data_IF_521087914374
#
_entry.id   IF_521087914374
#
_cell.length_a   1.000
_cell.length_b   1.000
_cell.length_c   1.000
_cell.angle_alpha   90.00
_cell.angle_beta   90.00
_cell.angle_gamma   90.00
#
_symmetry.space_group_name_H-M   'P 1'
#
loop_
_entity.id
_entity.type
_entity.pdbx_description
1 polymer ?
#
# COMPACT_ATOMS: atom_id res chain seq x y z
N UNK A 1 -16.14 -18.47 -16.68
CA UNK A 1 -17.28 -19.05 -17.82
C UNK A 1 -18.17 -17.46 -17.76
N UNK A 2 -18.30 -17.16 -19.18
CA UNK A 2 -19.35 -16.43 -19.30
C UNK A 2 -20.24 -16.05 -20.64
N UNK A 3 -21.30 -15.75 -20.61
CA UNK A 3 -22.34 -15.79 -21.46
C UNK A 3 -22.71 -13.99 -22.21
N UNK A 4 -22.36 -14.21 -23.53
CA UNK A 4 -22.61 -12.83 -23.87
C UNK A 4 -23.69 -13.06 -25.07
N UNK A 5 -24.98 -12.15 -25.13
CA UNK A 5 -26.22 -12.39 -25.92
C UNK A 5 -26.73 -11.00 -26.50
N UNK A 6 -27.57 -10.76 -27.41
CA UNK A 6 -27.91 -9.53 -27.78
C UNK A 6 -29.52 -9.94 -28.14
N UNK A 7 -30.21 -9.21 -27.57
CA UNK A 7 -31.91 -9.58 -27.60
C UNK A 7 -32.42 -7.85 -28.07
N UNK A 8 -32.62 -8.18 -29.25
CA UNK A 8 -32.87 -7.19 -30.05
C UNK A 8 -32.44 -6.03 -29.69
N UNK A 9 -32.70 -4.76 -28.67
CA UNK A 9 -31.82 -3.07 -28.81
C UNK A 9 -30.84 -3.58 -26.98
N UNK A 10 -30.81 -4.91 -26.18
CA UNK A 10 -30.06 -5.15 -25.17
C UNK A 10 -28.95 -5.84 -25.69
N UNK A 11 -27.77 -5.37 -24.94
CA UNK A 11 -26.84 -6.96 -24.88
C UNK A 11 -26.68 -7.05 -23.36
N UNK A 12 -26.81 -8.41 -22.98
CA UNK A 12 -26.81 -8.50 -21.57
C UNK A 12 -25.65 -10.00 -21.59
N UNK A 13 -24.56 -9.64 -20.84
CA UNK A 13 -23.54 -10.39 -19.98
C UNK A 13 -24.02 -11.36 -19.03
N UNK A 14 -23.77 -12.37 -18.70
CA UNK A 14 -23.53 -12.81 -17.27
C UNK A 14 -22.20 -13.59 -17.06
N UNK A 15 -21.22 -13.46 -16.49
CA UNK A 15 -20.18 -14.48 -16.22
C UNK A 15 -20.14 -14.77 -14.62
N UNK A 16 -18.85 -16.03 -14.61
CA UNK A 16 -18.59 -16.60 -13.29
C UNK A 16 -17.07 -16.69 -13.69
N UNK A 17 -16.98 -16.26 -12.25
CA UNK A 17 -14.67 -15.73 -12.31
C UNK A 17 -14.54 -16.57 -10.98
N UNK A 18 -13.51 -17.74 -11.48
CA UNK A 18 -12.97 -18.44 -10.06
C UNK A 18 -11.24 -17.83 -10.31
N UNK A 19 -10.75 -17.38 -9.70
CA UNK A 19 -9.29 -17.16 -9.01
C UNK A 19 -8.50 -18.07 -8.23
N UNK A 20 -7.11 -18.33 -8.50
CA UNK A 20 -6.92 -18.92 -7.20
C UNK A 20 -5.44 -18.82 -7.45
N UNK A 21 -4.37 -18.08 -6.63
CA UNK A 21 -3.09 -18.27 -6.28
C UNK A 21 -2.58 -18.73 -5.25
N UNK A 22 -1.95 -19.85 -5.08
CA UNK A 22 -0.91 -20.23 -4.21
C UNK A 22 0.56 -20.13 -4.41
N UNK A 23 0.92 -19.38 -3.01
CA UNK A 23 2.79 -19.37 -3.46
C UNK A 23 3.43 -20.10 -1.96
N UNK A 24 4.38 -20.53 -2.31
CA UNK A 24 5.33 -20.81 -1.20
C UNK A 24 6.91 -20.31 -1.42
N UNK A 25 7.10 -19.75 -0.10
CA UNK A 25 8.12 -19.39 -0.29
C UNK A 25 9.58 -19.93 0.59
N UNK A 26 10.44 -20.58 0.30
CA UNK A 26 11.15 -21.42 1.09
C UNK A 26 12.59 -20.70 1.28
N UNK A 27 13.23 -20.56 2.66
CA UNK A 27 14.17 -19.65 3.06
C UNK A 27 14.87 -20.19 3.58
N UNK A 28 16.02 -20.11 3.20
CA UNK A 28 17.57 -20.89 3.62
C UNK A 28 18.26 -20.13 4.71
N UNK A 29 19.08 -21.02 5.23
CA UNK A 29 20.07 -20.01 5.94
C UNK A 29 19.32 -19.83 7.89
N UNK A 30 18.12 -19.60 7.69
CA UNK A 30 17.85 -19.05 8.92
C UNK A 30 18.20 -20.02 10.59
N UNK A 31 18.40 -18.77 11.56
CA UNK A 31 19.31 -19.55 12.56
C UNK A 31 17.86 -19.66 13.63
N UNK A 32 18.20 -20.90 14.03
CA UNK A 32 17.12 -21.05 15.24
C UNK A 32 17.59 -20.74 16.62
N UNK A 33 16.58 -19.86 17.03
CA UNK A 33 17.25 -18.98 18.27
C UNK A 33 17.15 -19.93 19.80
N UNK A 34 16.02 -20.91 19.17
CA UNK A 34 16.26 -22.02 20.57
C UNK A 34 17.44 -22.86 20.71
N UNK A 35 18.15 -23.31 19.64
CA UNK A 35 18.96 -24.16 19.38
C UNK A 35 20.53 -23.49 19.78
N UNK A 36 20.30 -22.25 19.43
CA UNK A 36 21.57 -21.47 19.69
C UNK A 36 21.34 -21.44 21.29
N UNK A 37 20.46 -20.66 21.80
CA UNK A 37 20.06 -20.60 23.43
C UNK A 37 20.82 -21.80 24.46
N UNK A 38 20.22 -23.25 23.90
CA UNK A 38 20.21 -24.50 24.15
C UNK A 38 21.77 -24.54 24.06
N UNK A 39 22.11 -24.42 22.81
CA UNK A 39 23.67 -24.55 22.91
C UNK A 39 24.69 -24.00 23.36
N UNK A 40 24.23 -22.70 23.65
CA UNK A 40 25.35 -21.92 24.52
C UNK A 40 25.08 -21.58 26.52
N UNK A 41 24.20 -23.12 26.19
CA UNK A 41 23.78 -23.07 27.88
C UNK A 41 24.40 -24.16 28.63
N UNK A 42 25.40 -24.67 27.98
CA UNK A 42 26.55 -25.37 28.93
C UNK A 42 25.80 -26.98 29.68
N UNK A 43 25.19 -26.62 30.88
CA UNK A 43 24.36 -27.62 31.41
C UNK A 43 23.26 -28.09 31.09
N UNK A 44 22.75 -27.23 30.28
CA UNK A 44 21.40 -27.53 29.78
C UNK A 44 21.69 -28.01 28.67
N UNK A 45 22.98 -28.33 27.66
CA UNK A 45 22.73 -28.83 26.95
C UNK A 45 22.82 -30.48 26.53
N UNK A 46 21.75 -31.24 26.89
CA UNK A 46 21.49 -32.71 26.39
C UNK A 46 20.70 -33.20 25.83
N UNK A 47 21.10 -34.56 25.28
CA UNK A 47 20.63 -35.19 24.36
C UNK A 47 21.27 -34.66 23.24
N UNK A 48 20.48 -34.90 21.84
CA UNK A 48 20.65 -34.27 20.53
C UNK A 48 21.15 -33.03 20.58
N UNK A 49 21.25 -32.24 21.50
CA UNK A 49 21.71 -30.59 21.63
C UNK A 49 23.21 -30.85 21.23
N UNK A 50 23.89 -29.84 20.56
CA UNK A 50 25.30 -29.57 20.24
C UNK A 50 26.00 -28.33 20.46
N UNK A 51 27.16 -28.44 21.85
CA UNK A 51 27.29 -27.70 22.38
C UNK A 51 28.06 -26.61 21.13
N UNK A 52 27.85 -24.84 21.44
CA UNK A 52 27.95 -23.92 20.72
C UNK A 52 29.66 -23.39 20.90
N UNK A 53 31.03 -23.81 20.73
CA UNK A 53 31.57 -22.94 21.22
C UNK A 53 31.96 -21.81 20.04
N UNK A 54 31.26 -20.62 20.12
CA UNK A 54 31.51 -18.97 19.71
C UNK A 54 32.70 -18.38 19.83
N UNK A 55 33.63 -18.89 21.39
CA UNK A 55 34.65 -17.94 21.82
C UNK A 55 35.98 -18.26 21.30
N UNK A 56 35.69 -19.66 20.22
CA UNK A 56 37.03 -20.08 20.44
C UNK A 56 37.71 -19.24 19.23
N UNK A 57 38.19 -18.51 19.21
CA UNK A 57 39.19 -17.48 18.52
C UNK A 57 39.71 -17.91 17.16
N UNK A 58 40.15 -17.30 16.00
CA UNK A 58 40.40 -17.23 14.61
C UNK A 58 41.57 -18.23 14.14
N UNK A 59 40.65 -19.67 14.26
CA UNK A 59 41.83 -20.48 13.88
C UNK A 59 41.46 -22.06 14.43
N UNK A 60 41.77 -22.63 13.86
CA UNK A 60 41.47 -24.64 13.90
C UNK A 60 40.98 -24.89 15.32
N UNK A 61 42.23 -24.28 15.95
CA UNK A 61 42.61 -24.72 17.45
C UNK A 61 42.31 -23.65 18.57
N UNK A 62 41.96 -22.34 17.97
CA UNK A 62 41.43 -21.29 18.53
C UNK A 62 42.75 -20.43 19.27
N UNK A 63 44.33 -21.05 18.50
CA UNK A 63 45.47 -20.37 18.37
C UNK A 63 45.68 -19.62 17.38
N UNK A 64 46.62 -18.25 17.62
CA UNK A 64 47.07 -17.11 16.89
C UNK A 64 48.08 -18.19 16.61
N UNK A 65 48.10 -18.19 15.10
CA UNK A 65 49.53 -18.92 14.14
C UNK A 65 50.17 -18.13 14.74
N UNK A 66 51.97 -18.98 15.50
CA UNK A 66 53.28 -17.89 15.64
C UNK A 66 53.20 -17.05 15.01
N UNK A 67 53.26 -16.79 13.38
CA UNK A 67 53.38 -15.85 12.67
C UNK A 67 52.09 -15.04 12.83
N UNK A 68 51.16 -14.66 13.42
CA UNK A 68 50.02 -13.57 13.33
C UNK A 68 49.47 -13.98 11.81
N UNK A 69 49.58 -15.12 10.90
CA UNK A 69 48.84 -15.56 10.19
C UNK A 69 47.35 -16.60 10.52
N UNK A 70 45.95 -15.65 10.13
CA UNK A 70 44.42 -16.09 10.25
C UNK A 70 44.74 -17.00 8.97
N UNK A 71 44.17 -19.09 9.27
CA UNK A 71 43.96 -19.79 8.51
C UNK A 71 42.45 -19.91 8.27
N UNK A 72 42.05 -18.44 8.41
CA UNK A 72 40.05 -18.61 8.01
C UNK A 72 39.43 -19.62 8.21
N UNK A 73 39.64 -20.56 9.35
CA UNK A 73 38.97 -21.55 10.66
C UNK A 73 38.28 -20.61 11.60
N UNK A 74 37.25 -21.13 11.88
CA UNK A 74 36.74 -20.25 13.17
C UNK A 74 36.63 -21.75 14.00
N UNK A 75 35.97 -21.84 15.36
CA UNK A 75 35.67 -22.65 16.19
C UNK A 75 34.20 -23.07 16.08
N UNK A 76 33.07 -22.47 14.98
CA UNK A 76 32.07 -23.16 14.66
C UNK A 76 31.83 -24.05 13.70
N UNK A 77 31.45 -25.03 13.98
CA UNK A 77 31.99 -26.62 13.01
C UNK A 77 30.53 -26.74 12.01
N UNK A 78 30.36 -27.92 11.44
CA UNK A 78 29.58 -27.65 10.42
C UNK A 78 28.32 -28.74 11.35
N UNK A 79 29.06 -29.31 12.01
CA UNK A 79 27.46 -29.75 12.98
C UNK A 79 26.83 -28.73 14.08
N UNK A 80 27.38 -27.74 14.33
CA UNK A 80 26.86 -26.45 14.98
C UNK A 80 26.18 -25.65 14.10
N UNK A 81 26.80 -25.82 12.75
CA UNK A 81 25.75 -24.90 11.36
C UNK A 81 24.99 -26.06 11.58
N UNK A 82 24.68 -26.93 10.88
CA UNK A 82 23.30 -27.86 11.05
C UNK A 82 22.83 -27.73 12.00
N UNK A 83 22.90 -27.95 13.43
CA UNK A 83 22.34 -27.77 14.66
C UNK A 83 21.25 -26.34 14.78
N UNK A 84 22.03 -25.36 13.95
CA UNK A 84 21.56 -23.99 14.44
C UNK A 84 20.93 -23.37 13.42
N UNK A 85 20.82 -23.96 12.05
CA UNK A 85 20.30 -23.49 10.82
C UNK A 85 19.00 -24.52 10.96
N UNK A 86 17.90 -23.84 9.55
CA UNK A 86 17.04 -24.41 9.36
C UNK A 86 16.46 -23.65 7.96
N UNK A 87 15.32 -24.39 7.91
CA UNK A 87 15.08 -24.04 6.34
C UNK A 87 13.70 -24.06 6.52
N UNK A 88 13.29 -22.73 6.39
CA UNK A 88 12.05 -22.03 6.56
C UNK A 88 10.72 -22.48 5.30
N UNK A 89 9.34 -22.55 5.45
CA UNK A 89 8.41 -22.70 4.33
C UNK A 89 7.06 -22.35 4.93
N UNK A 90 6.92 -20.69 4.29
CA UNK A 90 6.01 -20.23 4.08
C UNK A 90 4.99 -20.07 3.29
N UNK A 91 3.32 -20.40 3.05
CA UNK A 91 2.55 -20.73 2.66
C UNK A 91 1.47 -19.30 2.47
N UNK A 92 1.05 -18.92 1.18
CA UNK A 92 0.58 -18.18 0.96
C UNK A 92 -0.51 -18.43 -0.17
N UNK A 93 -2.02 -18.23 0.06
CA UNK A 93 -3.01 -18.43 -0.85
C UNK A 93 -4.60 -17.26 -0.66
N UNK A 94 -4.25 -16.48 -2.19
CA UNK A 94 -5.30 -15.96 -2.07
C UNK A 94 -6.41 -16.42 -3.55
N UNK A 95 -7.75 -16.56 -2.58
CA UNK A 95 -8.90 -16.83 -3.76
C UNK A 95 -9.77 -16.17 -3.82
N UNK A 96 -10.58 -15.64 -5.21
CA UNK A 96 -11.20 -15.20 -5.45
C UNK A 96 -12.54 -15.81 -6.17
N UNK A 97 -13.95 -15.68 -5.81
CA UNK A 97 -15.24 -16.08 -6.58
C UNK A 97 -15.97 -14.66 -6.99
N UNK A 98 -16.20 -14.66 -8.22
CA UNK A 98 -16.73 -13.49 -8.58
C UNK A 98 -17.77 -13.64 -9.82
N UNK A 99 -18.76 -13.84 -9.33
CA UNK A 99 -20.57 -13.68 -10.43
C UNK A 99 -21.25 -11.96 -10.84
N UNK A 100 -21.35 -12.33 -11.67
CA UNK A 100 -22.38 -10.76 -12.34
C UNK A 100 -23.31 -11.00 -13.44
N UNK A 101 -23.95 -10.15 -13.52
CA UNK A 101 -25.01 -9.57 -14.41
C UNK A 101 -25.23 -8.35 -14.92
N UNK A 102 -25.22 -8.04 -16.46
CA UNK A 102 -25.23 -6.89 -16.93
C UNK A 102 -25.61 -6.61 -17.86
N UNK A 103 -26.45 -5.63 -18.12
CA UNK A 103 -27.41 -5.24 -19.12
C UNK A 103 -27.27 -3.96 -19.67
N UNK A 104 -27.04 -3.80 -20.97
CA UNK A 104 -27.23 -2.65 -21.67
C UNK A 104 -28.39 -2.52 -23.03
N UNK A 105 -28.72 -1.28 -22.94
CA UNK A 105 -29.43 -1.14 -24.46
C UNK A 105 -30.01 0.49 -24.48
N UNK A 106 -30.88 0.14 -25.47
CA UNK A 106 -31.57 1.63 -25.75
C UNK A 106 -32.87 1.73 -25.48
N UNK A 107 -33.31 2.46 -24.10
CA UNK A 107 -34.51 2.67 -24.05
C UNK A 107 -35.40 3.04 -25.19
N UNK A 108 -35.39 3.97 -25.25
CA UNK A 108 -36.23 5.18 -26.62
C UNK A 108 -35.26 5.85 -27.42
N UNK A 109 -35.86 6.15 -28.26
CA UNK A 109 -35.30 7.13 -29.21
C UNK A 109 -36.14 8.74 -28.64
N UNK A 110 -34.83 9.83 -28.32
CA UNK A 110 -35.44 11.02 -27.78
C UNK A 110 -35.01 11.49 -29.14
N UNK A 111 -35.71 13.00 -29.45
CA UNK A 111 -35.20 13.92 -30.67
C UNK A 111 -33.87 14.59 -30.58
N UNK A 112 -33.20 13.92 -29.62
CA UNK A 112 -31.49 14.01 -30.00
C UNK A 112 -30.76 13.21 -29.85
N UNK A 113 -31.22 11.58 -30.01
CA UNK A 113 -30.57 10.71 -30.13
C UNK A 113 -31.05 9.95 -29.58
N UNK A 114 -30.38 8.47 -28.79
CA UNK A 114 -31.29 7.31 -28.12
C UNK A 114 -30.56 7.58 -26.73
N UNK A 115 -31.65 7.59 -26.31
CA UNK A 115 -31.32 7.28 -24.30
C UNK A 115 -30.82 5.64 -23.96
N UNK A 116 -29.40 5.89 -23.75
CA UNK A 116 -28.95 4.70 -23.23
C UNK A 116 -28.84 4.53 -21.75
N UNK A 117 -29.17 2.85 -21.46
CA UNK A 117 -29.22 2.75 -20.23
C UNK A 117 -28.47 1.08 -20.06
N UNK A 118 -27.46 1.49 -18.57
CA UNK A 118 -26.88 0.27 -18.44
C UNK A 118 -27.29 -0.30 -17.10
N UNK A 119 -27.07 -1.49 -16.57
CA UNK A 119 -27.73 -2.02 -14.97
C UNK A 119 -27.09 -3.21 -14.98
N UNK A 120 -26.33 -3.29 -13.56
CA UNK A 120 -25.57 -4.90 -13.27
C UNK A 120 -25.78 -5.04 -11.52
N UNK A 121 -25.50 -6.58 -11.42
CA UNK A 121 -25.71 -6.81 -10.37
C UNK A 121 -24.67 -7.56 -10.70
N UNK A 122 -23.46 -7.81 -8.89
CA UNK A 122 -22.19 -8.36 -9.14
C UNK A 122 -22.01 -8.96 -7.42
N UNK A 123 -21.80 -9.96 -7.35
CA UNK A 123 -21.49 -10.53 -5.97
C UNK A 123 -19.82 -11.27 -6.18
N UNK A 124 -19.09 -10.62 -5.07
CA UNK A 124 -17.67 -11.38 -5.41
C UNK A 124 -17.01 -11.41 -3.74
N UNK A 125 -16.68 -12.47 -3.62
CA UNK A 125 -16.11 -13.42 -2.70
C UNK A 125 -14.61 -13.22 -2.55
N UNK A 126 -13.72 -12.92 -1.90
CA UNK A 126 -11.96 -12.76 -1.70
C UNK A 126 -11.60 -13.89 -0.26
N UNK A 127 -11.01 -14.58 -0.12
CA UNK A 127 -9.82 -15.24 0.66
C UNK A 127 -8.48 -15.14 0.63
N UNK A 128 -8.21 -14.86 1.82
CA UNK A 128 -6.59 -14.61 1.47
C UNK A 128 -6.16 -15.57 3.32
N UNK A 129 -5.33 -16.38 3.03
CA UNK A 129 -4.60 -16.86 4.14
C UNK A 129 -2.98 -16.54 4.10
N UNK A 130 -2.28 -16.59 5.02
CA UNK A 130 -0.74 -16.78 5.34
C UNK A 130 -0.23 -17.73 6.35
N UNK A 131 0.62 -18.75 5.95
CA UNK A 131 0.44 -19.19 6.79
C UNK A 131 2.34 -19.63 7.03
N UNK A 132 2.82 -18.90 8.38
CA UNK A 132 4.29 -18.81 7.90
C UNK A 132 4.95 -20.11 8.82
N UNK A 133 5.82 -20.60 8.64
CA UNK A 133 6.91 -21.54 9.55
C UNK A 133 6.79 -21.81 10.85
N UNK A 134 6.47 -22.68 11.44
CA UNK A 134 6.59 -22.96 12.77
C UNK A 134 7.44 -22.05 13.38
N UNK A 135 8.73 -22.34 13.21
CA UNK A 135 9.92 -21.25 14.11
C UNK A 135 9.34 -20.12 13.67
N UNK A 136 9.10 -19.46 13.01
CA UNK A 136 9.23 -17.99 12.76
C UNK A 136 7.98 -17.95 13.32
N UNK A 137 6.71 -18.72 13.26
CA UNK A 137 5.47 -18.11 13.88
C UNK A 137 5.65 -18.37 15.67
N UNK A 138 6.72 -19.24 15.91
CA UNK A 138 7.29 -19.20 17.43
C UNK A 138 8.06 -18.50 18.19
N UNK A 139 8.04 -17.02 16.58
CA UNK A 139 9.87 -16.42 17.39
C UNK A 139 11.00 -17.16 17.71
N UNK A 140 11.29 -18.01 17.13
CA UNK A 140 12.76 -18.97 17.73
C UNK A 140 13.21 -18.83 16.18
N UNK A 141 13.02 -18.26 15.07
CA UNK A 141 14.06 -17.88 13.91
C UNK A 141 14.87 -16.45 13.77
N UNK A 142 16.14 -16.56 13.78
CA UNK A 142 16.86 -15.04 13.25
C UNK A 142 15.93 -14.29 12.61
N UNK A 143 14.95 -14.48 11.68
CA UNK A 143 14.27 -13.39 11.07
C UNK A 143 13.21 -12.70 12.22
N UNK A 144 12.21 -12.13 11.50
CA UNK A 144 11.16 -11.31 11.82
C UNK A 144 10.20 -12.53 12.53
N UNK A 145 9.52 -12.44 13.71
CA UNK A 145 8.61 -13.04 13.65
C UNK A 145 7.18 -12.52 12.98
N UNK A 146 6.05 -13.68 12.64
CA UNK A 146 5.13 -13.26 11.78
C UNK A 146 3.68 -14.25 12.31
N UNK A 147 2.75 -13.68 12.67
CA UNK A 147 1.65 -14.63 12.69
C UNK A 147 1.05 -15.34 11.76
N UNK A 148 0.26 -16.61 11.90
CA UNK A 148 -0.89 -16.77 10.83
C UNK A 148 -1.58 -16.39 10.73
N UNK A 149 -2.17 -15.83 9.18
CA UNK A 149 -3.27 -14.60 9.18
C UNK A 149 -4.41 -16.18 8.06
N UNK A 150 -5.69 -15.66 8.55
CA UNK A 150 -7.06 -15.76 7.35
C UNK A 150 -8.25 -15.00 7.57
N UNK A 151 -8.50 -14.83 6.44
CA UNK A 151 -9.87 -13.36 6.76
C UNK A 151 -10.43 -13.43 5.28
N UNK A 152 -11.43 -13.32 4.97
CA UNK A 152 -12.40 -13.25 3.78
C UNK A 152 -13.52 -11.82 4.46
N UNK A 153 -13.66 -11.94 2.99
CA UNK A 153 -14.91 -10.76 3.01
C UNK A 153 -15.56 -11.43 1.47
N UNK A 154 -17.03 -10.80 2.05
CA UNK A 154 -18.09 -10.98 0.43
C UNK A 154 -18.58 -9.35 0.27
N UNK A 155 -18.91 -9.16 -1.27
CA UNK A 155 -19.47 -7.77 -1.38
C UNK A 155 -20.68 -8.02 -2.51
N UNK A 156 -21.90 -7.59 -1.95
CA UNK A 156 -22.72 -7.37 -2.85
C UNK A 156 -23.04 -6.16 -3.26
N UNK A 157 -23.07 -5.74 -5.13
CA UNK A 157 -22.80 -4.83 -5.68
C UNK A 157 -23.99 -4.43 -7.00
N UNK A 158 -24.52 -3.51 -6.87
CA UNK A 158 -25.43 -2.71 -8.08
C UNK A 158 -25.18 -1.68 -8.50
N UNK A 159 -25.30 -1.48 -9.74
CA UNK A 159 -24.86 -0.10 -10.65
C UNK A 159 -25.96 0.05 -11.58
N UNK A 160 -26.40 1.44 -11.98
CA UNK A 160 -27.18 2.09 -13.19
C UNK A 160 -26.17 3.10 -13.60
N UNK A 161 -26.30 3.50 -15.14
CA UNK A 161 -25.72 4.39 -15.63
C UNK A 161 -27.19 4.77 -16.96
N UNK A 162 -26.65 6.03 -17.22
CA UNK A 162 -28.07 6.85 -17.94
C UNK A 162 -26.87 7.32 -18.81
N UNK A 163 -27.09 7.05 -20.23
CA UNK A 163 -26.25 8.01 -21.68
C UNK A 163 -27.92 9.03 -22.00
N UNK A 164 -27.78 10.49 -22.17
CA UNK A 164 -28.79 11.29 -21.85
C UNK A 164 -28.47 12.32 -22.86
N UNK A 165 -28.40 12.29 -24.29
CA UNK A 165 -28.71 13.02 -25.41
C UNK A 165 -29.58 14.20 -25.26
N UNK A 166 -29.16 15.32 -24.42
CA UNK A 166 -30.08 16.63 -24.34
C UNK A 166 -30.80 17.53 -24.99
N UNK A 167 -29.64 17.27 -26.04
CA UNK A 167 -29.41 18.47 -27.72
C UNK A 167 -28.45 17.49 -28.66
N UNK A 168 -29.16 17.89 -29.82
CA UNK A 168 -27.64 17.47 -30.80
C UNK A 168 -26.08 17.50 -30.54
N UNK A 169 -26.02 18.38 -29.32
CA UNK A 169 -25.06 18.77 -29.44
C UNK A 169 -24.27 18.88 -27.85
N UNK A 170 -25.27 18.44 -27.00
CA UNK A 170 -24.70 17.79 -25.42
C UNK A 170 -25.50 16.48 -24.81
N UNK A 171 -24.24 16.04 -24.50
CA UNK A 171 -24.36 14.60 -23.88
C UNK A 171 -24.11 14.79 -22.38
N UNK A 172 -25.56 14.24 -21.71
CA UNK A 172 -24.80 13.84 -20.00
C UNK A 172 -24.74 12.29 -20.06
N UNK A 173 -24.27 11.86 -19.02
CA UNK A 173 -23.55 10.78 -18.70
C UNK A 173 -24.06 10.96 -17.20
N UNK A 174 -24.47 10.06 -16.57
CA UNK A 174 -25.17 9.76 -14.77
C UNK A 174 -24.71 8.42 -14.43
N UNK A 175 -24.14 8.19 -13.49
CA UNK A 175 -24.10 6.65 -12.84
C UNK A 175 -23.98 6.60 -11.42
N UNK A 176 -24.60 6.00 -10.92
CA UNK A 176 -24.29 5.33 -9.14
C UNK A 176 -24.35 3.81 -9.04
N UNK A 177 -23.30 3.49 -8.10
CA UNK A 177 -23.25 2.16 -7.81
C UNK A 177 -23.25 2.16 -6.08
N UNK A 178 -24.01 1.31 -5.82
CA UNK A 178 -23.89 0.80 -4.26
C UNK A 178 -23.16 -0.39 -4.35
N UNK A 179 -22.64 -0.43 -3.05
CA UNK A 179 -21.90 -1.63 -2.73
C UNK A 179 -22.13 -1.86 -1.05
N UNK A 180 -22.31 -2.88 -0.98
CA UNK A 180 -22.34 -3.60 0.86
C UNK A 180 -21.08 -4.83 1.01
N UNK A 181 -20.45 -4.36 1.44
CA UNK A 181 -19.20 -5.11 2.31
C UNK A 181 -19.27 -5.94 3.25
N UNK A 182 -19.53 -7.36 3.39
CA UNK A 182 -19.12 -7.52 4.58
C UNK A 182 -17.79 -7.78 5.81
N UNK A 183 -17.27 -6.67 5.37
CA UNK A 183 -16.11 -6.12 6.33
C UNK A 183 -16.15 -4.70 6.61
N UNK A 184 -16.75 -3.75 6.44
CA UNK A 184 -17.04 -2.48 6.52
C UNK A 184 -18.41 -1.65 6.24
N UNK A 185 -19.83 -2.16 5.97
CA UNK A 185 -20.57 -2.23 5.36
C UNK A 185 -21.10 -1.61 4.02
N UNK A 186 -21.99 -0.48 3.77
CA UNK A 186 -22.21 0.33 2.67
C UNK A 186 -21.78 0.90 2.33
N UNK A 187 -21.81 1.54 0.69
CA UNK A 187 -20.99 2.68 0.41
C UNK A 187 -21.69 2.83 -1.27
N UNK A 188 -22.07 4.01 -1.52
CA UNK A 188 -22.55 4.41 -2.47
C UNK A 188 -22.12 5.60 -3.51
N UNK A 189 -21.75 5.47 -4.38
CA UNK A 189 -20.46 6.54 -5.32
C UNK A 189 -21.21 6.87 -6.81
N UNK A 190 -20.98 8.34 -6.64
CA UNK A 190 -21.84 8.65 -8.51
C UNK A 190 -21.17 9.31 -9.07
N UNK A 191 -21.64 9.27 -10.35
CA UNK A 191 -20.64 9.83 -11.53
C UNK A 191 -21.83 10.87 -12.21
N UNK A 192 -21.27 12.30 -12.43
CA UNK A 192 -21.61 12.96 -13.71
C UNK A 192 -20.80 13.37 -14.51
N UNK A 193 -20.79 13.42 -15.45
CA UNK A 193 -20.22 13.65 -16.95
C UNK A 193 -21.69 14.55 -17.63
N UNK A 194 -21.01 15.77 -18.56
CA UNK A 194 -21.54 16.43 -20.03
C UNK A 194 -20.27 16.60 -21.06
N UNK A 195 -20.70 16.85 -21.98
CA UNK A 195 -20.44 16.71 -23.32
C UNK A 195 -20.82 17.51 -24.29
N UNK A 196 -20.06 18.86 -24.45
CA UNK A 196 -20.39 20.02 -25.54
C UNK A 196 -19.57 19.93 -26.75
N UNK A 197 -20.99 19.25 -27.65
CA UNK A 197 -19.66 19.65 -29.23
C UNK A 197 -20.34 20.98 -29.78
N UNK A 198 -20.07 22.16 -29.69
CA UNK A 198 -20.96 23.17 -30.30
C UNK A 198 -20.81 23.18 -31.84
N UNK A 199 -19.91 22.28 -32.04
CA UNK A 199 -19.20 22.30 -33.45
C UNK A 199 -18.32 21.27 -34.14
N UNK A 200 -18.44 20.89 -34.84
CA UNK A 200 -17.47 19.71 -35.68
C UNK A 200 -15.80 19.62 -35.12
N UNK A 201 -15.32 21.16 -34.61
CA UNK A 201 -14.16 21.64 -34.28
C UNK A 201 -13.73 21.23 -33.21
N UNK A 202 -14.43 21.72 -31.88
CA UNK A 202 -14.36 21.54 -30.45
C UNK A 202 -15.39 21.07 -29.97
N UNK A 203 -14.85 20.17 -28.73
CA UNK A 203 -15.86 19.26 -27.54
C UNK A 203 -15.01 19.92 -26.28
N UNK A 204 -15.84 20.25 -25.43
CA UNK A 204 -16.03 20.61 -24.25
C UNK A 204 -16.37 19.18 -23.47
N UNK A 205 -15.60 18.79 -22.31
CA UNK A 205 -16.25 18.10 -21.18
C UNK A 205 -15.70 17.91 -20.01
N UNK A 206 -16.67 17.46 -18.87
CA UNK A 206 -16.36 17.68 -17.83
C UNK A 206 -16.93 16.58 -17.18
N UNK A 207 -15.85 16.12 -15.96
CA UNK A 207 -16.89 14.78 -15.67
C UNK A 207 -16.44 15.08 -13.70
N UNK A 208 -17.67 14.97 -12.53
CA UNK A 208 -17.36 14.84 -11.52
C UNK A 208 -17.50 13.33 -11.29
N UNK A 209 -16.25 12.23 -10.12
CA UNK A 209 -16.65 11.35 -9.66
C UNK A 209 -16.56 11.31 -8.51
N UNK A 210 -17.24 10.30 -7.55
CA UNK A 210 -17.28 9.78 -6.30
C UNK A 210 -16.45 8.61 -6.50
N UNK A 211 -15.79 8.12 -5.54
CA UNK A 211 -15.11 6.68 -5.48
C UNK A 211 -14.79 5.95 -4.26
N UNK A 212 -14.62 5.05 -4.17
CA UNK A 212 -14.08 4.37 -2.90
C UNK A 212 -12.80 3.32 -3.15
N UNK A 213 -11.91 3.13 -2.10
CA UNK A 213 -10.76 2.06 -2.33
C UNK A 213 -11.15 1.11 -1.08
N UNK A 214 -11.98 -0.17 -1.08
CA UNK A 214 -11.90 -1.24 0.11
C UNK A 214 -10.82 -1.21 0.62
N UNK A 215 -10.68 -1.96 2.12
CA UNK A 215 -9.13 -2.03 2.75
C UNK A 215 -8.78 -3.71 1.87
N UNK A 216 -8.02 -3.68 1.80
CA UNK A 216 -7.24 -5.26 1.34
C UNK A 216 -7.42 -6.15 2.38
N UNK A 217 -7.62 -7.91 2.16
CA UNK A 217 -7.62 -8.74 3.08
C UNK A 217 -6.44 -8.32 4.01
N UNK A 218 -5.01 -8.20 3.64
CA UNK A 218 -3.87 -8.16 4.08
C UNK A 218 -4.29 -6.53 5.13
N UNK A 219 -4.82 -5.80 4.96
CA UNK A 219 -5.13 -4.38 5.33
C UNK A 219 -5.68 -4.72 6.91
N UNK A 220 -6.71 -5.70 6.47
CA UNK A 220 -7.88 -6.08 7.72
C UNK A 220 -7.36 -7.10 8.73
N UNK A 221 -6.94 -8.31 7.50
CA UNK A 221 -6.36 -9.40 8.72
C UNK A 221 -5.05 -9.59 8.57
N UNK A 222 -3.84 -8.75 8.14
CA UNK A 222 -2.49 -8.85 8.21
C UNK A 222 -2.13 -9.35 9.83
N UNK A 223 -1.59 -10.29 9.60
CA UNK A 223 -0.93 -10.84 11.04
C UNK A 223 0.04 -9.59 11.96
N UNK A 224 -0.04 -10.18 13.05
CA UNK A 224 1.12 -9.29 13.44
C UNK A 224 2.50 -9.78 13.42
N UNK A 225 3.40 -8.43 12.19
CA UNK A 225 4.88 -8.87 12.24
C UNK A 225 5.82 -8.07 13.68
N UNK A 226 6.89 -8.22 14.11
CA UNK A 226 7.71 -7.33 14.15
C UNK A 226 8.96 -6.48 13.42
N UNK A 227 8.75 -5.60 13.76
CA UNK A 227 9.90 -4.86 12.96
C UNK A 227 10.70 -3.96 13.65
N UNK A 228 11.97 -3.53 13.25
CA UNK A 228 13.18 -2.84 14.11
C UNK A 228 13.55 -1.50 13.41
N UNK A 229 12.60 -0.40 13.37
CA UNK A 229 13.25 0.77 12.27
C UNK A 229 14.10 1.18 13.68
N UNK A 230 15.22 2.41 13.27
CA UNK A 230 15.79 3.44 13.72
C UNK A 230 15.01 4.36 14.00
N UNK A 231 14.60 4.62 16.07
CA UNK A 231 13.77 5.41 16.54
C UNK A 231 14.75 6.23 17.66
N UNK A 232 14.69 7.67 17.47
CA UNK A 232 14.41 8.15 18.83
C UNK A 232 13.94 8.10 20.08
N UNK A 233 14.15 7.56 21.28
CA UNK A 233 13.43 7.69 22.06
C UNK A 233 13.49 8.95 22.61
N UNK A 234 12.07 9.93 22.84
CA UNK A 234 12.21 11.16 24.04
C UNK A 234 12.61 10.81 25.29
N UNK A 235 12.71 9.96 25.72
CA UNK A 235 13.06 9.78 27.57
C UNK A 235 14.48 8.79 27.50
N UNK A 236 15.17 9.34 26.57
CA UNK A 236 16.43 8.66 26.21
C UNK A 236 17.17 10.12 26.84
N UNK A 237 18.27 10.01 28.05
CA UNK A 237 18.85 11.08 28.12
C UNK A 237 20.12 11.52 27.01
N UNK A 238 20.44 10.82 26.27
CA UNK A 238 21.22 11.17 25.27
C UNK A 238 20.47 11.08 24.09
N UNK A 239 19.17 11.13 23.88
CA UNK A 239 18.80 11.59 22.66
C UNK A 239 18.68 13.26 22.50
N UNK A 240 18.57 13.63 21.23
CA UNK A 240 18.49 14.84 21.04
C UNK A 240 17.01 15.53 21.23
N UNK A 241 16.26 14.37 21.30
CA UNK A 241 14.44 14.84 21.67
C UNK A 241 14.07 14.58 22.83
N UNK A 242 15.52 14.65 23.77
CA UNK A 242 15.06 14.38 25.09
C UNK A 242 14.08 15.78 25.69
N UNK A 243 13.34 14.38 26.72
CA UNK A 243 12.26 16.13 27.20
C UNK A 243 12.37 16.15 28.46
N UNK A 244 13.37 15.53 29.42
CA UNK A 244 14.04 16.09 30.57
C UNK A 244 14.58 16.62 30.64
N UNK A 245 15.08 16.48 32.43
CA UNK A 245 16.11 18.27 32.54
C UNK A 245 17.66 17.74 32.54
N UNK A 246 18.47 18.71 32.10
CA UNK A 246 19.87 18.11 31.58
C UNK A 246 20.25 17.63 32.89
N UNK A 247 20.15 17.44 33.72
CA UNK A 247 20.55 15.88 35.12
C UNK A 247 19.94 14.79 34.59
N UNK A 248 19.35 15.07 33.49
CA UNK A 248 18.62 13.19 33.31
C UNK A 248 17.58 13.08 33.76
N UNK A 249 16.89 13.90 35.06
CA UNK A 249 15.56 13.59 35.02
C UNK A 249 14.35 13.74 34.40
N UNK A 250 13.84 12.73 34.48
CA UNK A 250 12.30 12.35 33.32
C UNK A 250 11.38 13.03 34.03
N UNK A 251 10.80 14.35 32.60
CA UNK A 251 9.55 15.08 33.02
C UNK A 251 8.60 14.18 32.57
N UNK A 252 7.33 15.12 32.96
CA UNK A 252 5.83 14.71 31.45
C UNK A 252 5.66 13.31 31.39
N UNK A 253 5.31 12.65 30.66
CA UNK A 253 4.72 11.33 30.50
C UNK A 253 5.75 10.19 30.99
N UNK A 254 6.94 10.72 30.53
CA UNK A 254 8.44 9.74 31.13
C UNK A 254 8.53 9.26 32.13
N UNK A 255 8.11 10.01 33.46
CA UNK A 255 8.02 10.09 34.38
C UNK A 255 6.67 9.58 35.37
N UNK A 256 5.57 9.49 34.24
CA UNK A 256 4.75 8.85 34.85
C UNK A 256 4.98 7.93 34.50
N UNK A 257 5.12 7.16 33.33
CA UNK A 257 5.95 5.51 33.00
C UNK A 257 7.07 4.82 33.80
N UNK A 258 7.68 5.71 34.72
CA UNK A 258 8.33 5.36 35.90
C UNK A 258 9.84 4.69 35.23
N UNK A 259 10.19 5.70 33.88
CA UNK A 259 11.17 5.76 33.56
C UNK A 259 12.57 6.36 34.10
N UNK A 260 13.67 5.65 34.66
CA UNK A 260 14.41 5.91 35.52
C UNK A 260 15.74 7.34 35.15
N UNK A 261 15.71 8.11 35.76
CA UNK A 261 16.78 9.43 35.81
C UNK A 261 18.16 8.73 35.22
N UNK A 262 18.31 9.52 33.90
CA UNK A 262 19.77 8.84 33.44
C UNK A 262 19.52 8.24 32.27
N UNK A 263 18.16 7.26 32.36
CA UNK A 263 17.73 6.61 31.18
C UNK A 263 18.22 6.71 29.67
N UNK A 264 19.13 5.24 29.30
CA UNK A 264 19.94 5.78 27.88
C UNK A 264 19.28 4.36 27.30
N UNK A 265 18.72 4.36 25.80
CA UNK A 265 18.83 3.54 24.89
C UNK A 265 19.78 2.80 24.00
N UNK A 266 20.56 1.97 24.60
CA UNK A 266 21.76 1.26 24.03
C UNK A 266 21.60 0.69 22.65
N UNK A 267 20.32 0.94 22.18
CA UNK A 267 20.00 0.46 20.61
C UNK A 267 18.79 1.22 20.02
N UNK A 268 19.19 1.82 18.74
CA UNK A 268 18.19 2.83 18.09
C UNK A 268 17.09 2.10 17.49
N UNK A 269 17.27 0.84 17.29
CA UNK A 269 16.42 -0.14 16.43
C UNK A 269 15.79 -0.63 17.63
N UNK A 270 14.14 0.18 17.74
CA UNK A 270 13.44 0.14 19.07
C UNK A 270 12.23 -1.27 18.34
N UNK A 271 12.07 -2.90 19.15
CA UNK A 271 10.79 -3.39 18.75
C UNK A 271 9.56 -2.08 18.53
N UNK A 272 9.02 -2.68 16.74
CA UNK A 272 7.30 -2.48 17.10
C UNK A 272 6.77 -3.48 16.33
N UNK A 273 5.65 -3.23 16.32
CA UNK A 273 4.21 -4.20 15.80
C UNK A 273 3.22 -3.49 15.31
N UNK A 274 3.62 -4.22 13.67
CA UNK A 274 2.62 -3.81 12.59
C UNK A 274 2.05 -4.91 11.92
N UNK A 275 0.67 -4.56 11.27
CA UNK A 275 -0.12 -5.48 11.38
C UNK A 275 -1.77 -4.48 10.23
N UNK A 276 -2.13 -5.63 10.37
CA UNK A 276 -3.61 -5.62 9.92
C UNK A 276 -4.40 -4.74 10.50
N UNK A 277 -5.85 -4.37 10.69
CA UNK A 277 -6.46 -3.82 11.25
C UNK A 277 -8.30 -3.97 11.34
N UNK A 278 -8.93 -4.76 12.07
CA UNK A 278 -10.06 -5.14 11.40
C UNK A 278 -11.00 -3.63 11.34
N UNK A 279 -10.92 -2.87 12.12
CA UNK A 279 -11.17 -1.86 11.93
C UNK A 279 -11.63 -0.84 11.18
N UNK A 280 -10.40 -1.02 9.78
CA UNK A 280 -10.26 0.15 8.72
C UNK A 280 -11.35 0.02 8.08
N UNK A 281 -11.79 1.51 7.85
CA UNK A 281 -12.62 2.02 6.74
C UNK A 281 -12.16 2.04 5.31
N UNK A 282 -13.07 2.06 4.98
CA UNK A 282 -12.82 2.32 3.00
C UNK A 282 -12.19 3.95 3.29
N UNK A 283 -11.37 3.83 1.74
CA UNK A 283 -10.30 5.17 1.52
C UNK A 283 -11.42 5.81 0.69
N UNK A 284 -12.09 7.09 0.64
CA UNK A 284 -13.03 7.58 -0.33
C UNK A 284 -12.18 8.68 -1.35
N UNK A 285 -12.70 8.82 -2.47
CA UNK A 285 -12.15 9.71 -3.47
C UNK A 285 -13.36 10.70 -4.02
N UNK A 286 -12.83 11.94 -4.25
CA UNK A 286 -13.36 13.18 -5.04
C UNK A 286 -12.89 13.35 -6.40
N UNK A 287 -12.87 13.45 -7.33
CA UNK A 287 -12.27 13.74 -8.77
C UNK A 287 -13.18 14.27 -9.65
N UNK A 288 -12.51 15.81 -10.24
CA UNK A 288 -13.20 16.85 -11.19
C UNK A 288 -12.29 16.60 -12.28
N UNK A 289 -12.66 16.55 -13.77
CA UNK A 289 -11.84 16.39 -15.13
C UNK A 289 -12.76 17.27 -15.58
N UNK A 290 -11.90 18.51 -16.32
CA UNK A 290 -12.78 19.16 -17.27
C UNK A 290 -11.57 19.40 -18.29
N UNK A 291 -11.93 19.17 -19.69
CA UNK A 291 -11.06 19.01 -21.06
C UNK A 291 -11.84 19.55 -21.88
N UNK A 292 -10.95 19.68 -22.92
CA UNK A 292 -11.46 20.16 -24.53
C UNK A 292 -10.72 19.62 -25.30
N UNK A 293 -11.27 19.04 -26.22
CA UNK A 293 -11.06 18.27 -27.28
C UNK A 293 -11.03 19.16 -28.36
N UNK A 294 -10.39 19.58 -29.80
CA UNK A 294 -9.91 20.81 -31.01
C UNK A 294 -9.57 19.58 -32.10
N UNK A 295 -10.35 19.66 -32.96
CA UNK A 295 -10.17 19.22 -34.71
C UNK A 295 -9.81 20.32 -35.45
N UNK A 296 -8.93 21.20 -35.33
CA UNK A 296 -8.79 22.05 -36.44
C UNK A 296 -9.49 21.68 -38.42
N UNK A 297 -8.21 20.84 -38.20
CA UNK A 297 -8.15 20.34 -39.92
C UNK A 297 -7.87 18.83 -39.47
N UNK A 298 -8.13 17.95 -40.59
CA UNK A 298 -8.38 16.91 -40.86
C UNK A 298 -6.98 16.38 -40.28
N UNK A 299 -7.08 15.17 -40.10
CA UNK A 299 -6.10 14.09 -38.85
C UNK A 299 -5.18 14.65 -37.87
N UNK A 300 -6.02 16.37 -37.43
CA UNK A 300 -5.21 16.61 -36.43
C UNK A 300 -6.00 16.85 -35.28
N UNK A 301 -5.81 16.28 -33.97
CA UNK A 301 -6.55 16.26 -32.57
C UNK A 301 -5.63 16.42 -31.67
N UNK A 302 -6.28 17.47 -30.60
CA UNK A 302 -5.71 18.19 -29.72
C UNK A 302 -6.55 17.57 -28.12
N UNK A 303 -6.00 17.66 -27.77
CA UNK A 303 -6.52 17.40 -26.31
C UNK A 303 -6.07 17.91 -24.83
N UNK A 304 -6.68 18.32 -24.43
CA UNK A 304 -5.91 19.64 -23.35
C UNK A 304 -7.44 19.26 -22.00
N UNK A 305 -6.83 18.91 -20.90
CA UNK A 305 -6.96 18.54 -19.71
C UNK A 305 -6.52 18.85 -18.54
N UNK A 306 -7.85 19.20 -17.85
CA UNK A 306 -7.45 19.43 -16.35
C UNK A 306 -8.04 18.43 -15.30
N UNK A 307 -7.37 17.83 -14.25
CA UNK A 307 -7.52 16.94 -13.14
C UNK A 307 -7.06 17.68 -11.77
N UNK A 308 -8.37 17.01 -10.54
CA UNK A 308 -8.24 17.42 -9.31
C UNK A 308 -8.86 15.76 -9.01
N UNK A 309 -8.13 15.69 -7.93
CA UNK A 309 -8.32 14.73 -7.14
C UNK A 309 -8.08 14.48 -5.50
N UNK A 310 -8.65 14.54 -5.00
CA UNK A 310 -8.89 13.99 -3.71
C UNK A 310 -9.15 12.71 -3.10
N UNK A 311 -8.23 12.17 -2.50
CA UNK A 311 -8.78 10.72 -1.57
C UNK A 311 -8.62 10.95 -0.04
N UNK A 312 -9.63 11.03 0.73
CA UNK A 312 -9.83 11.11 2.23
C UNK A 312 -9.47 9.70 3.21
N UNK A 313 -9.41 9.76 3.91
CA UNK A 313 -9.55 8.58 5.09
C UNK A 313 -8.30 7.48 4.70
N UNK A 314 -6.91 8.11 4.28
CA UNK A 314 -5.91 7.03 3.28
C UNK A 314 -5.74 6.22 4.42
N UNK A 315 -5.31 5.07 3.84
CA UNK A 315 -5.34 3.64 4.89
C UNK A 315 -3.60 4.04 4.76
N UNK A 316 -2.80 3.99 5.96
CA UNK A 316 -1.20 4.03 6.21
C UNK A 316 -1.45 3.63 7.93
N UNK A 317 0.29 3.78 8.21
CA UNK A 317 0.82 3.69 10.05
C UNK A 317 1.04 5.22 10.18
N UNK A 318 0.82 5.75 11.50
CA UNK A 318 0.84 6.60 12.20
C UNK A 318 2.34 6.57 12.11
N UNK A 319 2.84 5.96 12.24
CA UNK A 319 4.49 6.06 11.97
C UNK A 319 4.93 6.13 13.62
N UNK A 320 5.89 5.17 13.29
CA UNK A 320 6.97 4.62 15.12
C UNK A 320 6.98 5.72 15.93
N UNK A 321 8.05 6.76 15.27
CA UNK A 321 8.75 7.87 15.48
C UNK A 321 7.43 9.27 15.89
N UNK A 322 6.27 8.95 15.63
CA UNK A 322 5.19 10.23 15.49
C UNK A 322 4.65 9.81 16.65
N UNK A 323 4.34 8.58 17.23
CA UNK A 323 3.60 8.10 18.24
C UNK A 323 4.61 8.36 19.17
N UNK A 324 5.81 8.32 19.49
CA UNK A 324 6.71 8.40 20.42
C UNK A 324 7.05 9.78 20.57
N UNK A 325 7.08 10.73 19.13
CA UNK A 325 7.08 12.22 20.16
C UNK A 325 5.42 12.56 20.41
N UNK A 326 4.59 12.10 19.49
CA UNK A 326 2.81 12.18 20.23
C UNK A 326 2.80 12.05 21.76
N UNK A 327 3.20 10.58 22.16
CA UNK A 327 3.08 10.51 23.98
C UNK A 327 3.78 11.29 24.67
N UNK A 328 5.31 11.38 24.23
CA UNK A 328 6.13 12.56 25.29
C UNK A 328 6.56 13.62 24.91
N UNK A 329 6.17 13.92 24.16
CA UNK A 329 6.73 15.40 23.96
C UNK A 329 5.24 16.56 23.69
N UNK A 330 4.24 16.08 23.38
CA UNK A 330 3.02 16.48 23.27
C UNK A 330 2.18 16.15 24.22
N UNK A 331 2.22 14.85 25.11
CA UNK A 331 1.42 14.21 25.77
C UNK A 331 0.03 13.78 25.76
N UNK A 332 0.07 12.72 24.08
CA UNK A 332 -1.35 12.92 23.43
C UNK A 332 -1.70 11.35 23.93
N UNK A 333 -2.44 11.04 25.03
CA UNK A 333 -3.15 9.36 25.54
C UNK A 333 -2.97 8.51 24.35
N UNK A 334 -3.73 9.18 23.41
CA UNK A 334 -4.33 8.45 22.49
C UNK A 334 -2.73 7.45 21.97
N UNK A 335 -1.87 8.17 21.58
CA UNK A 335 -0.76 7.62 21.46
C UNK A 335 0.67 7.03 22.68
N UNK A 336 0.23 7.42 23.94
CA UNK A 336 0.88 6.84 24.88
C UNK A 336 0.07 5.29 25.07
N UNK A 337 -0.96 4.80 25.04
CA UNK A 337 -1.91 3.65 24.73
C UNK A 337 -1.06 2.64 23.87
N UNK A 338 -0.28 3.21 23.00
CA UNK A 338 0.08 2.17 21.65
C UNK A 338 1.57 1.80 22.07
N UNK A 339 2.44 2.42 23.29
CA UNK A 339 3.55 2.07 23.50
C UNK A 339 3.64 1.43 25.23
N UNK A 340 4.36 -0.06 24.64
CA UNK A 340 4.60 -0.71 26.35
C UNK A 340 6.20 -0.38 27.21
N UNK A 341 5.88 -0.03 28.09
CA UNK A 341 7.59 -0.13 28.97
C UNK A 341 7.64 -1.16 30.10
N UNK A 342 9.42 -1.47 30.22
CA UNK A 342 9.07 -2.05 31.16
C UNK A 342 9.66 -1.52 32.31
N UNK A 343 9.66 -2.34 33.61
CA UNK A 343 10.31 -1.38 34.91
C UNK A 343 11.53 -0.49 34.76
N UNK A 344 12.20 -1.07 33.58
CA UNK A 344 13.90 -0.32 33.48
C UNK A 344 13.75 1.03 32.40
N UNK A 345 12.42 1.01 31.73
CA UNK A 345 12.12 2.34 30.99
C UNK A 345 12.02 1.63 29.63
N UNK A 346 12.68 0.75 29.27
CA UNK A 346 12.93 0.09 27.57
C UNK A 346 11.58 0.20 27.17
N UNK A 347 11.11 0.58 26.00
CA UNK A 347 10.09 0.15 25.12
C UNK A 347 10.21 -1.13 24.57
N UNK A 348 9.56 -2.19 24.96
CA UNK A 348 9.37 -3.97 25.14
C UNK A 348 8.17 -3.90 23.54
N UNK A 349 6.87 -2.96 23.47
CA UNK A 349 6.22 -2.73 22.51
C UNK A 349 5.94 -1.68 21.71
N UNK A 350 5.79 -1.14 20.66
CA UNK A 350 4.93 -0.07 20.52
C UNK A 350 4.02 -0.43 18.67
N UNK A 351 2.81 -0.47 19.06
CA UNK A 351 1.95 -0.87 18.20
C UNK A 351 1.67 0.23 17.14
N UNK A 352 1.98 0.28 15.73
CA UNK A 352 1.85 1.12 14.64
C UNK A 352 1.22 0.29 13.78
N UNK A 353 -0.17 -0.04 13.83
CA UNK A 353 -0.94 -0.80 12.84
C UNK A 353 -1.73 0.35 11.93
N UNK A 354 -2.35 -0.44 10.80
CA UNK A 354 -3.17 0.11 9.54
C UNK A 354 -3.87 1.15 10.37
N UNK A 355 -4.11 2.45 9.74
CA UNK A 355 -5.36 3.29 10.28
C UNK A 355 -5.98 4.04 9.03
N UNK A 356 -7.33 5.12 9.27
CA UNK A 356 -7.30 5.62 7.99
C UNK A 356 -7.05 6.95 8.86
N UNK A 357 -6.00 7.42 8.21
CA UNK A 357 -4.84 8.84 8.40
C UNK A 357 -4.97 9.70 7.33
N UNK A 358 -5.05 10.38 7.37
CA UNK A 358 -4.46 11.44 5.66
C UNK A 358 -5.47 11.97 5.03
N UNK A 359 -4.61 12.54 4.28
CA UNK A 359 -5.40 13.10 3.03
C UNK A 359 -4.10 12.93 1.98
N UNK A 360 -4.93 12.99 0.54
CA UNK A 360 -3.78 12.87 -0.15
C UNK A 360 -4.69 13.64 -1.40
N UNK A 361 -4.23 14.84 -1.78
CA UNK A 361 -4.43 15.88 -3.06
C UNK A 361 -3.73 15.79 -4.07
N UNK A 362 -4.15 15.68 -5.42
CA UNK A 362 -3.47 15.73 -6.54
C UNK A 362 -3.75 16.40 -7.59
N UNK A 363 -3.19 17.24 -8.53
CA UNK A 363 -4.06 18.21 -9.59
C UNK A 363 -2.92 18.17 -10.48
N UNK A 364 -3.13 18.48 -11.90
CA UNK A 364 -2.27 18.54 -12.80
C UNK A 364 -3.41 18.72 -14.32
N UNK A 365 -2.21 18.88 -15.32
CA UNK A 365 -2.63 19.17 -16.60
C UNK A 365 -2.22 17.81 -17.58
N UNK A 366 -3.16 17.63 -18.75
CA UNK A 366 -2.67 16.99 -19.22
C UNK A 366 -2.66 17.25 -21.18
N UNK A 367 -1.98 17.56 -21.49
CA UNK A 367 -1.90 18.08 -23.64
C UNK A 367 -1.24 16.82 -23.93
N UNK A 368 -2.29 15.89 -24.78
CA UNK A 368 -1.84 15.41 -26.13
C UNK A 368 -2.64 16.00 -27.21
N UNK A 369 -1.01 15.22 -28.53
CA UNK A 369 -1.19 15.83 -29.81
C UNK A 369 -1.36 14.69 -30.98
N UNK A 370 -2.34 14.62 -31.78
CA UNK A 370 -2.23 13.56 -32.60
C UNK A 370 -2.29 14.42 -34.23
N UNK A 371 -1.28 13.84 -34.89
CA UNK A 371 -1.41 14.22 -36.33
C UNK A 371 -1.33 13.17 -37.16
N UNK A 372 -2.19 12.98 -37.67
CA UNK A 372 -2.14 11.75 -39.40
C UNK A 372 -2.45 12.23 -40.19
N UNK A 373 -1.32 11.98 -41.14
CA UNK A 373 -1.26 12.57 -42.64
C UNK A 373 -0.86 11.72 -43.75
N UNK A 374 -1.54 11.36 -44.75
CA UNK A 374 -0.73 10.85 -45.79
C UNK A 374 -0.33 11.72 -46.63
N UNK A 375 0.95 10.95 -47.23
CA UNK A 375 1.51 12.01 -48.52
C UNK A 375 2.31 10.80 -49.65
N UNK A 376 3.08 11.05 -50.46
CA UNK A 376 3.42 10.47 -51.57
C UNK A 376 4.42 9.36 -51.07
N UNK A 377 5.12 9.42 -49.82
CA UNK A 377 6.35 8.18 -49.40
C UNK A 377 5.25 7.24 -47.99
N UNK A 378 4.16 7.32 -47.80
CA UNK A 378 3.40 6.36 -47.04
C UNK A 378 2.24 7.46 -46.40
N UNK A 379 2.43 6.96 -44.88
CA UNK A 379 1.28 6.92 -43.85
C UNK A 379 1.93 7.99 -42.70
N UNK A 380 1.87 8.62 -42.16
CA UNK A 380 2.47 9.23 -41.03
C UNK A 380 1.43 9.39 -39.71
N UNK A 381 1.73 9.09 -38.63
CA UNK A 381 1.19 9.49 -37.64
C UNK A 381 2.21 9.70 -36.10
N UNK A 382 2.38 11.40 -36.40
CA UNK A 382 2.80 11.88 -35.16
C UNK A 382 1.98 11.87 -33.78
N UNK A 383 2.75 11.56 -32.53
CA UNK A 383 2.22 11.58 -31.17
C UNK A 383 2.65 12.00 -30.18
N UNK A 384 2.36 13.42 -29.39
CA UNK A 384 2.72 14.03 -28.51
C UNK A 384 1.70 14.22 -27.22
N UNK A 385 2.26 13.55 -26.10
CA UNK A 385 1.63 13.66 -24.78
C UNK A 385 2.71 13.98 -23.09
N UNK A 386 2.42 15.03 -23.25
CA UNK A 386 2.65 16.27 -21.91
C UNK A 386 2.28 16.17 -21.10
N UNK A 387 2.45 15.83 -19.62
CA UNK A 387 1.71 15.73 -18.88
C UNK A 387 2.40 16.77 -17.47
N UNK A 388 1.76 17.83 -16.95
CA UNK A 388 1.91 18.70 -15.67
C UNK A 388 1.54 18.33 -14.78
N UNK A 389 2.43 17.89 -13.64
CA UNK A 389 1.88 17.79 -12.16
C UNK A 389 1.55 18.68 -11.13
N UNK A 390 0.93 19.81 -11.32
CA UNK A 390 1.18 21.06 -10.16
C UNK A 390 1.09 20.70 -8.52
N UNK A 391 0.31 20.05 -8.01
CA UNK A 391 0.13 19.29 -6.45
C UNK A 391 0.05 17.71 -6.54
N UNK A 392 1.04 17.42 -5.60
CA UNK A 392 1.17 16.23 -5.02
C UNK A 392 1.09 16.12 -3.19
N UNK A 393 0.16 16.61 -2.75
CA UNK A 393 0.40 16.67 -0.92
C UNK A 393 -0.83 15.77 -0.12
N UNK A 394 0.32 15.09 0.64
CA UNK A 394 0.13 13.84 1.50
C UNK A 394 -0.22 14.63 2.98
N UNK A 395 -0.82 14.54 3.58
CA UNK A 395 -1.27 15.15 4.98
C UNK A 395 -1.37 13.54 6.16
N UNK A 396 -0.45 13.62 6.98
CA UNK A 396 0.46 12.95 7.96
C UNK A 396 -1.02 12.87 9.18
N UNK A 397 -0.55 12.10 9.80
CA UNK A 397 -1.49 11.77 10.95
C UNK A 397 -1.53 12.77 12.45
N UNK A 398 -0.02 13.55 12.01
CA UNK A 398 0.33 14.67 12.79
C UNK A 398 -0.38 16.16 12.05
N UNK A 399 -1.09 16.25 11.53
CA UNK A 399 -1.43 17.39 9.99
C UNK A 399 -0.65 18.30 9.09
N UNK A 400 0.16 17.47 9.56
CA UNK A 400 1.98 18.21 8.32
C UNK A 400 1.53 17.52 7.08
N UNK A 401 2.07 18.16 6.12
CA UNK A 401 1.68 18.27 4.74
C UNK A 401 3.12 17.75 4.00
N UNK A 402 2.95 16.88 3.76
CA UNK A 402 4.20 16.79 2.86
C UNK A 402 4.16 16.72 1.11
N UNK A 403 4.61 18.13 0.31
CA UNK A 403 4.69 18.31 -0.56
C UNK A 403 5.52 17.56 -1.57
N UNK A 404 5.08 16.68 -2.43
CA UNK A 404 5.48 15.32 -3.82
C UNK A 404 6.16 15.89 -4.95
N UNK A 405 5.09 16.82 -5.49
CA UNK A 405 5.47 17.65 -6.78
C UNK A 405 6.49 18.32 -6.68
N UNK A 406 7.51 17.38 -8.29
CA UNK A 406 9.31 18.11 -8.36
C UNK A 406 10.14 17.21 -7.91
N UNK A 407 9.49 16.69 -6.06
CA UNK A 407 10.66 15.52 -5.08
C UNK A 407 10.89 14.21 -5.78
N UNK A 408 12.32 14.77 -5.68
CA UNK A 408 12.72 13.22 -5.61
C UNK A 408 13.31 12.09 -4.01
N UNK A 409 12.14 11.88 -4.03
CA UNK A 409 12.50 10.81 -2.49
C UNK A 409 13.54 10.03 -2.25
N UNK A 410 14.54 9.78 -1.46
CA UNK A 410 15.50 9.40 -1.60
C UNK A 410 15.47 8.08 -1.02
N UNK A 411 14.68 8.03 0.05
CA UNK A 411 14.22 6.24 0.49
C UNK A 411 13.50 5.27 -0.13
N UNK A 412 12.33 5.93 -1.33
CA UNK A 412 11.23 5.41 -1.15
C UNK A 412 11.90 5.32 -2.67
N UNK A 413 12.50 6.01 -3.54
CA UNK A 413 13.59 5.65 -4.72
C UNK A 413 11.60 6.71 -6.28
N UNK A 414 10.58 6.97 -5.49
CA UNK A 414 9.51 7.63 -6.11
C UNK A 414 10.14 8.87 -6.72
N UNK A 415 9.99 8.97 -7.76
CA UNK A 415 9.90 10.74 -8.80
C UNK A 415 8.37 11.21 -8.98
N UNK A 416 7.88 12.12 -8.17
CA UNK A 416 6.94 12.82 -9.01
C UNK A 416 7.56 13.97 -9.94
N UNK A 417 7.79 13.69 -10.88
CA UNK A 417 8.18 15.16 -11.80
C UNK A 417 6.85 15.75 -12.25
N UNK A 418 7.25 17.31 -12.13
CA UNK A 418 6.48 18.42 -12.49
C UNK A 418 5.74 17.97 -13.70
N UNK A 419 6.89 17.81 -14.63
CA UNK A 419 6.65 17.66 -15.96
C UNK A 419 6.99 16.38 -16.96
N UNK A 420 6.58 15.90 -17.62
CA UNK A 420 6.64 14.32 -17.91
C UNK A 420 5.87 14.61 -19.40
N UNK A 421 6.87 14.21 -20.33
CA UNK A 421 6.17 14.03 -21.96
C UNK A 421 7.06 12.84 -22.48
N UNK A 422 6.33 12.87 -23.94
CA UNK A 422 6.91 11.22 -24.87
C UNK A 422 6.75 11.79 -26.07
N UNK A 423 7.30 11.89 -27.00
CA UNK A 423 6.93 11.98 -28.53
C UNK A 423 7.17 10.83 -29.58
N UNK A 424 6.17 10.71 -30.49
CA UNK A 424 6.19 9.88 -31.28
C UNK A 424 5.95 9.69 -32.67
N UNK A 425 6.71 9.33 -33.70
CA UNK A 425 6.78 9.39 -35.31
C UNK A 425 6.68 8.05 -35.66
N UNK A 426 5.26 7.49 -36.24
CA UNK A 426 5.10 6.33 -36.77
C UNK A 426 5.01 6.34 -38.10
N UNK A 427 5.75 5.81 -39.12
CA UNK A 427 5.75 5.68 -40.23
C UNK A 427 4.99 4.22 -41.52
N UNK A 428 4.58 4.18 -42.00
CA UNK A 428 4.62 3.15 -42.85
C UNK A 428 3.67 3.40 -44.49
N UNK A 429 4.61 2.30 -45.10
CA UNK A 429 3.90 2.30 -46.45
C UNK A 429 3.07 1.56 -47.16
#
# INVERSE_FOLDING_TARGET
>A
LGVESSIGKWDIDAYLIWAQNKNTTTTYGLLNTGNIRKGLSGDDCKGDCVPLNVFGGQGSDGSYLGDGLWDGSGTITQEMVDYITFVAHDTGMNEMKNYGFDVSGIIMELPSGPLGLAFGIEHRKEEGKYDPDAFIAAGLSSGNASSPVAGEFEVDEGYIELAVPITETIDLSLAVRHSDYSSFGTTTNAKYGATWSPNEIVTFRATFAEGFRAPSIGTLYGGQLDSYPDLQDPCDALSDNFTGNADGSQLGQCSNDGVPTGFTQPNTQIRITQGGNPDIQPEESEGINFGVIIKPIEGLSIYADYYEVEITNTISTIGAQLILNGCYQENNQRYCSLIDRNSTGFITDLRDLSNNIGLAETSGAELSVIYEWDDKYGSWIFSSEIAFLDTFDVTRADGSVEHRAGIVNGSDREQYKEVKGNLGIIWSD
#
